data_IF_235252199630
#
_entry.id   IF_235252199630
#
_cell.length_a   1.000
_cell.length_b   1.000
_cell.length_c   1.000
_cell.angle_alpha   90.00
_cell.angle_beta   90.00
_cell.angle_gamma   90.00
#
_symmetry.space_group_name_H-M   'P 1'
#
loop_
_entity.id
_entity.type
_entity.pdbx_description
1 polymer ?
#
# COMPACT_ATOMS: atom_id res chain seq x y z
N UNK A 1 -4.50 -15.17 -12.77
CA UNK A 1 -3.88 -13.90 -12.89
C UNK A 1 -2.76 -13.25 -12.60
N UNK A 2 -3.63 -12.30 -11.35
CA UNK A 2 -2.88 -11.51 -10.62
C UNK A 2 -1.31 -12.01 -9.97
N UNK A 3 -1.25 -13.60 -9.73
CA UNK A 3 0.10 -14.20 -9.61
C UNK A 3 1.36 -13.86 -10.15
N UNK A 4 1.01 -13.72 -11.73
CA UNK A 4 1.73 -13.12 -12.85
C UNK A 4 2.56 -11.80 -12.89
N UNK A 5 1.96 -10.69 -11.86
CA UNK A 5 2.29 -9.61 -11.69
C UNK A 5 3.37 -9.54 -10.30
N UNK A 6 3.51 -10.41 -9.49
CA UNK A 6 4.41 -10.90 -8.45
C UNK A 6 5.64 -11.42 -8.88
N UNK A 7 5.77 -12.09 -10.61
CA UNK A 7 6.88 -12.66 -10.64
C UNK A 7 7.88 -11.44 -11.35
N UNK A 8 7.21 -10.03 -11.59
CA UNK A 8 8.01 -9.43 -12.25
C UNK A 8 8.22 -8.47 -11.13
N UNK A 9 8.41 -8.49 -9.64
CA UNK A 9 8.67 -7.92 -8.35
C UNK A 9 10.06 -7.18 -8.30
N UNK A 10 10.46 -8.23 -8.27
CA UNK A 10 12.59 -7.56 -9.01
C UNK A 10 12.60 -6.20 -9.46
N UNK A 11 11.91 -6.78 -11.03
CA UNK A 11 12.14 -5.02 -11.45
C UNK A 11 11.40 -4.30 -11.03
N UNK A 12 10.48 -4.41 -10.38
CA UNK A 12 9.22 -3.39 -10.10
C UNK A 12 10.02 -2.89 -8.43
N UNK A 13 10.83 -3.62 -7.84
CA UNK A 13 11.49 -2.92 -6.55
C UNK A 13 12.36 -2.06 -6.92
N UNK A 14 12.68 -1.39 -8.13
CA UNK A 14 13.85 -1.12 -8.43
C UNK A 14 13.53 0.45 -8.80
N UNK A 15 12.06 0.43 -9.87
CA UNK A 15 11.23 1.54 -10.27
C UNK A 15 10.38 1.87 -9.40
N UNK A 16 9.98 1.67 -7.71
CA UNK A 16 8.76 2.19 -7.00
C UNK A 16 9.32 2.19 -5.79
N UNK A 17 8.94 3.07 -5.32
CA UNK A 17 8.72 3.89 -3.92
C UNK A 17 8.62 2.46 -2.88
N UNK A 18 7.79 1.93 -3.34
CA UNK A 18 7.40 0.47 -2.03
C UNK A 18 7.96 -0.98 -2.87
N UNK A 19 8.40 -2.18 -2.49
CA UNK A 19 8.52 -2.79 -3.21
C UNK A 19 7.60 -3.86 -2.65
N UNK A 20 7.10 -4.12 -1.57
CA UNK A 20 6.01 -5.24 -0.81
C UNK A 20 4.85 -4.61 -1.54
N UNK A 21 4.25 -3.57 -1.65
CA UNK A 21 3.49 -3.16 -2.20
C UNK A 21 3.47 -2.78 -3.73
N UNK A 22 4.06 -2.87 -4.52
CA UNK A 22 4.17 -2.82 -5.85
C UNK A 22 2.71 -3.36 -6.58
N UNK A 23 2.30 -4.03 -6.29
CA UNK A 23 1.05 -4.44 -6.97
C UNK A 23 -0.34 -3.63 -6.68
N UNK A 24 -0.21 -3.06 -5.54
CA UNK A 24 -1.57 -2.57 -5.03
C UNK A 24 -2.19 -1.17 -6.68
N UNK A 25 -1.02 -0.74 -6.29
CA UNK A 25 -0.74 0.53 -7.74
C UNK A 25 -1.30 -0.04 -9.12
N UNK A 26 -0.90 -0.45 -9.40
CA UNK A 26 -0.65 -1.29 -10.83
C UNK A 26 -2.17 -1.86 -10.89
N UNK A 27 -2.44 -2.87 -10.01
CA UNK A 27 -3.62 -3.79 -10.16
C UNK A 27 -4.80 -2.67 -9.80
N UNK A 28 -5.21 -1.70 -9.41
CA UNK A 28 -6.02 -0.62 -9.92
C UNK A 28 -6.01 -0.41 -10.89
N UNK A 29 -5.46 0.16 -11.36
CA UNK A 29 -4.98 1.19 -12.03
C UNK A 29 -4.76 0.77 -13.79
N UNK A 30 -4.36 -0.28 -13.80
CA UNK A 30 -4.58 -1.14 -14.66
C UNK A 30 -6.08 -1.92 -15.12
N UNK A 31 -6.30 -2.20 -13.81
CA UNK A 31 -7.86 -3.04 -14.35
C UNK A 31 -9.08 -1.10 -14.46
N UNK A 32 -8.98 -0.31 -13.79
CA UNK A 32 -9.79 0.54 -14.86
C UNK A 32 -8.88 1.19 -15.72
N UNK A 33 -8.28 1.05 -16.29
CA UNK A 33 -7.52 1.13 -17.58
C UNK A 33 -8.48 0.46 -18.72
N UNK A 34 -8.11 -1.11 -18.36
CA UNK A 34 -9.12 -2.16 -19.53
C UNK A 34 -10.46 -2.33 -19.06
N UNK A 35 -11.13 -2.40 -17.80
CA UNK A 35 -12.37 -2.43 -17.58
C UNK A 35 -13.28 -1.25 -18.20
N UNK A 36 -12.61 0.42 -17.98
CA UNK A 36 -13.38 1.41 -17.34
C UNK A 36 -13.11 2.38 -19.16
N UNK A 37 -12.63 1.59 -19.78
CA UNK A 37 -11.85 2.55 -21.08
C UNK A 37 -11.83 3.68 -20.61
N UNK A 38 -10.51 4.31 -19.76
CA UNK A 38 -10.17 5.14 -19.42
C UNK A 38 -9.36 5.63 -20.40
N UNK A 39 -9.46 7.03 -20.63
CA UNK A 39 -8.32 7.41 -21.70
C UNK A 39 -7.23 7.45 -21.45
N UNK A 40 -6.01 7.05 -22.27
CA UNK A 40 -4.72 7.28 -21.58
C UNK A 40 -3.90 8.15 -21.02
N UNK A 41 -4.15 9.36 -21.84
CA UNK A 41 -3.79 10.59 -21.30
C UNK A 41 -4.08 10.85 -19.88
N UNK A 42 -5.57 10.48 -19.28
CA UNK A 42 -6.14 10.22 -18.29
C UNK A 42 -5.27 9.80 -17.09
N UNK A 43 -5.18 8.50 -17.95
CA UNK A 43 -4.21 7.21 -16.82
C UNK A 43 -2.66 8.23 -16.60
N UNK A 44 -2.09 8.61 -17.50
CA UNK A 44 -1.02 9.11 -16.90
C UNK A 44 -1.14 10.48 -16.31
N UNK A 45 -2.16 11.02 -16.23
CA UNK A 45 -2.20 12.43 -14.67
C UNK A 45 -2.56 11.45 -13.83
N UNK A 46 -3.49 10.24 -13.29
CA UNK A 46 -3.75 9.66 -12.62
C UNK A 46 -2.37 9.27 -11.93
N UNK A 47 -1.12 8.68 -12.97
CA UNK A 47 -0.06 7.94 -12.45
C UNK A 47 0.73 9.79 -11.39
N UNK A 48 0.56 10.30 -12.46
CA UNK A 48 1.36 12.03 -11.82
C UNK A 48 0.73 12.17 -10.18
N UNK A 49 -0.42 12.09 -10.20
CA UNK A 49 -1.21 12.17 -8.48
C UNK A 49 -0.96 11.22 -8.00
N UNK A 50 -0.75 9.94 -8.19
CA UNK A 50 -0.40 8.42 -7.38
C UNK A 50 1.35 8.71 -6.71
N UNK A 51 2.19 9.50 -7.97
CA UNK A 51 3.90 10.14 -7.27
C UNK A 51 3.49 11.05 -7.04
N UNK A 52 3.33 11.91 -7.14
CA UNK A 52 2.83 13.16 -5.44
C UNK A 52 2.48 12.82 -4.25
N UNK A 53 1.38 11.97 -4.29
CA UNK A 53 1.39 11.89 -2.94
C UNK A 53 2.28 10.55 -2.37
N UNK A 54 3.16 9.69 -3.33
CA UNK A 54 4.29 8.73 -2.75
C UNK A 54 5.30 9.69 -2.26
N UNK A 55 5.53 10.59 -2.80
CA UNK A 55 6.79 11.78 -2.86
C UNK A 55 6.63 12.21 -1.68
N UNK A 56 5.18 12.65 -1.02
CA UNK A 56 4.73 13.63 0.33
C UNK A 56 5.10 12.31 1.04
N UNK A 57 4.86 11.11 0.63
CA UNK A 57 5.06 10.15 1.89
C UNK A 57 6.03 10.06 2.06
N UNK A 58 7.26 9.55 1.02
CA UNK A 58 8.18 9.41 1.38
C UNK A 58 9.21 10.43 1.89
N UNK A 59 8.91 11.75 1.95
CA UNK A 59 9.79 13.19 2.30
C UNK A 59 9.28 12.58 3.82
N UNK A 60 8.00 12.41 4.35
CA UNK A 60 7.40 12.73 5.70
C UNK A 60 7.61 11.45 6.65
N UNK A 61 7.11 9.93 5.73
CA UNK A 61 7.19 8.62 6.86
C UNK A 61 8.47 7.98 6.05
N UNK A 62 7.95 6.64 6.45
CA UNK A 62 8.51 5.68 5.69
C UNK A 62 8.00 4.92 4.52
N UNK A 63 8.44 4.16 3.97
CA UNK A 63 7.87 3.22 2.44
C UNK A 63 8.10 1.49 2.64
N UNK A 64 9.33 1.26 3.56
CA UNK A 64 9.63 0.08 3.52
C UNK A 64 8.88 -0.66 4.83
N UNK A 65 8.55 -1.93 4.40
CA UNK A 65 8.18 -2.67 5.95
C UNK A 65 9.16 -2.76 7.25
N UNK A 66 10.31 -3.01 6.79
CA UNK A 66 11.41 -3.08 7.58
C UNK A 66 11.68 -1.89 8.28
N UNK A 67 11.04 -0.53 7.78
CA UNK A 67 11.67 0.74 8.70
C UNK A 67 10.06 1.35 9.34
N UNK A 68 8.83 1.03 9.11
CA UNK A 68 7.54 1.52 9.68
C UNK A 68 6.45 0.45 9.17
N UNK A 69 6.70 -1.30 9.14
CA UNK A 69 5.81 -1.75 8.99
C UNK A 69 5.33 -1.87 7.51
N UNK A 70 4.16 -3.04 7.31
CA UNK A 70 3.18 -2.87 6.00
C UNK A 70 2.37 -1.88 5.89
N UNK A 71 2.30 -0.98 7.16
CA UNK A 71 1.20 0.29 7.21
C UNK A 71 1.97 1.16 6.66
N UNK A 72 3.21 1.27 6.76
CA UNK A 72 4.45 2.31 5.26
C UNK A 72 4.06 1.72 4.03
N UNK A 73 4.43 0.21 3.72
CA UNK A 73 4.47 -0.19 2.36
C UNK A 73 3.18 -0.17 2.18
N UNK A 74 1.92 -1.02 2.05
CA UNK A 74 0.78 -0.99 1.67
C UNK A 74 -0.52 0.04 2.18
N UNK A 75 0.05 0.62 3.24
CA UNK A 75 -0.64 1.62 3.39
C UNK A 75 -0.24 2.68 2.43
N UNK A 76 1.01 3.18 2.16
CA UNK A 76 1.46 4.13 0.53
C UNK A 76 0.71 3.63 -0.34
N UNK A 77 0.82 2.36 -1.13
CA UNK A 77 0.70 1.80 -1.62
C UNK A 77 -0.85 1.92 -2.30
N UNK A 78 -1.93 1.72 -1.33
CA UNK A 78 -3.18 2.27 -1.03
C UNK A 78 -3.77 3.17 -1.04
N UNK A 79 -2.64 4.16 -0.46
CA UNK A 79 -3.12 5.64 -0.45
C UNK A 79 -2.76 6.57 -1.70
N UNK A 80 -1.58 6.05 -2.43
CA UNK A 80 -1.23 5.87 -3.81
C UNK A 80 -2.50 6.02 -4.74
N UNK A 81 -2.92 4.74 -4.52
CA UNK A 81 -3.69 4.26 -5.64
C UNK A 81 -5.62 4.81 -5.63
N UNK A 82 -5.65 5.23 -3.66
CA UNK A 82 -6.84 6.00 -3.66
C UNK A 82 -6.98 7.13 -4.10
N UNK A 83 -5.54 8.11 -4.00
CA UNK A 83 -6.16 9.37 -4.88
C UNK A 83 -5.58 9.48 -6.58
N UNK A 84 -5.59 8.34 -6.68
CA UNK A 84 -5.75 8.27 -8.06
C UNK A 84 -6.95 7.80 -8.87
N UNK A 85 -7.52 6.95 -8.32
CA UNK A 85 -9.04 6.75 -8.38
C UNK A 85 -10.13 7.53 -8.23
N UNK A 86 -9.67 8.02 -7.15
CA UNK A 86 -10.39 9.97 -7.07
C UNK A 86 -10.21 10.67 -8.17
N UNK A 87 -8.99 10.83 -8.77
CA UNK A 87 -8.83 11.37 -9.58
C UNK A 87 -9.63 10.87 -11.14
N UNK A 88 -9.19 10.11 -11.42
CA UNK A 88 -9.98 9.13 -12.47
C UNK A 88 -11.22 9.33 -12.68
N UNK A 89 -11.62 9.54 -11.29
CA UNK A 89 -13.44 9.68 -11.01
C UNK A 89 -13.68 11.05 -10.93
N UNK A 90 -12.90 11.83 -11.51
CA UNK A 90 -13.28 13.45 -11.56
C UNK A 90 -13.35 13.92 -10.02
N UNK A 91 -12.71 13.56 -9.04
CA UNK A 91 -12.75 14.15 -7.71
C UNK A 91 -12.07 15.48 -7.57
N UNK A 92 -12.04 15.98 -6.91
CA UNK A 92 -11.15 17.39 -6.82
C UNK A 92 -10.14 17.11 -5.64
N UNK A 93 -9.32 18.08 -5.62
CA UNK A 93 -7.74 17.93 -4.74
C UNK A 93 -7.72 17.63 -3.02
N UNK A 94 -9.02 18.59 -2.73
CA UNK A 94 -9.76 17.82 -1.51
C UNK A 94 -10.32 16.60 -1.55
N UNK A 95 -10.62 16.30 -1.69
CA UNK A 95 -11.49 14.42 -2.10
C UNK A 95 -10.30 13.55 -2.46
N UNK A 96 -8.82 14.29 -3.24
CA UNK A 96 -7.76 13.26 -2.94
C UNK A 96 -6.83 12.97 -1.94
N UNK A 97 -7.20 14.03 -1.42
CA UNK A 97 -6.15 14.18 0.24
C UNK A 97 -7.12 13.68 1.03
N UNK A 98 -8.87 13.63 0.92
CA UNK A 98 -9.34 12.81 2.11
C UNK A 98 -9.33 11.09 1.41
N UNK A 99 -9.05 11.06 0.37
CA UNK A 99 -9.50 9.66 -0.18
C UNK A 99 -7.77 8.86 0.22
N UNK A 100 -6.67 9.47 0.37
CA UNK A 100 -5.43 8.95 0.26
C UNK A 100 -5.71 8.99 1.97
N UNK A 101 -5.85 9.78 2.71
CA UNK A 101 -5.93 9.87 4.29
C UNK A 101 -6.61 8.49 4.83
N UNK A 102 -8.18 8.35 4.39
CA UNK A 102 -8.76 7.13 4.69
C UNK A 102 -8.09 6.18 4.41
N UNK A 103 -7.77 5.99 3.10
CA UNK A 103 -6.66 4.45 2.90
C UNK A 103 -5.66 4.84 3.68
N UNK A 104 -4.56 5.42 4.14
CA UNK A 104 -3.72 5.13 5.28
C UNK A 104 -4.28 4.84 6.85
N UNK A 105 -5.27 5.64 7.17
CA UNK A 105 -5.81 5.26 8.81
C UNK A 105 -6.15 4.20 8.71
N UNK A 106 -6.90 3.15 7.68
CA UNK A 106 -7.83 1.83 7.95
C UNK A 106 -6.39 1.08 7.94
N UNK A 107 -5.28 1.30 7.01
CA UNK A 107 -3.99 0.04 6.97
C UNK A 107 -3.00 0.42 8.31
N UNK A 108 -3.23 1.79 9.40
CA UNK A 108 -2.40 1.99 10.49
C UNK A 108 -1.94 0.86 11.37
N UNK A 109 -0.89 0.71 11.78
CA UNK A 109 -0.78 -0.40 12.86
C UNK A 109 -0.60 -1.87 12.21
N UNK A 110 -0.46 -2.24 10.73
CA UNK A 110 -0.29 -2.57 10.05
C UNK A 110 1.30 -3.85 10.11
N UNK A 111 1.94 -4.18 10.60
CA UNK A 111 2.75 -5.09 10.69
C UNK A 111 3.76 -5.34 9.27
N UNK A 112 4.83 -5.90 9.80
CA UNK A 112 5.40 -6.68 8.58
C UNK A 112 6.19 -7.77 9.32
N UNK A 113 5.39 -9.11 9.33
CA UNK A 113 5.49 -10.08 9.66
C UNK A 113 6.20 -11.17 8.50
N UNK A 114 6.95 -11.20 7.44
CA UNK A 114 6.16 -12.19 6.35
C UNK A 114 7.42 -13.45 6.36
N UNK A 115 6.94 -14.76 6.33
CA UNK A 115 7.15 -15.99 6.58
C UNK A 115 8.14 -16.08 5.81
N UNK A 116 9.45 -16.51 6.53
CA UNK A 116 10.66 -17.00 6.03
C UNK A 116 11.35 -15.68 5.14
N UNK A 117 11.31 -14.58 5.58
CA UNK A 117 11.39 -13.34 5.01
C UNK A 117 10.77 -13.28 3.24
N UNK A 118 10.02 -14.51 3.26
CA UNK A 118 9.27 -14.13 1.46
C UNK A 118 8.18 -13.25 1.52
N UNK A 119 8.35 -12.43 0.10
CA UNK A 119 6.78 -11.54 0.32
C UNK A 119 6.06 -12.46 -0.18
N UNK A 120 5.55 -13.46 -0.02
CA UNK A 120 4.31 -14.52 -0.44
C UNK A 120 3.48 -14.63 0.96
N UNK A 121 3.64 -14.87 1.78
CA UNK A 121 2.71 -15.15 3.26
C UNK A 121 3.15 -14.13 4.11
N UNK A 122 2.15 -13.17 4.63
CA UNK A 122 0.80 -12.77 4.12
C UNK A 122 1.22 -11.42 2.83
N UNK A 123 1.92 -11.46 2.25
CA UNK A 123 2.33 -10.42 1.45
C UNK A 123 1.02 -10.12 0.28
N UNK A 124 0.92 -11.22 -0.35
CA UNK A 124 0.18 -11.45 -1.38
C UNK A 124 -1.24 -11.05 -1.28
N UNK A 125 -1.86 -11.54 -0.15
CA UNK A 125 -2.64 -10.95 0.03
C UNK A 125 -3.13 -9.65 0.59
N UNK A 126 -2.15 -9.22 1.18
CA UNK A 126 -2.21 -7.62 1.60
C UNK A 126 -2.49 -7.22 1.03
N UNK A 127 -1.47 -7.07 -0.20
CA UNK A 127 -1.90 -6.58 -1.65
C UNK A 127 -2.93 -6.26 -2.42
N UNK A 128 -3.98 -7.41 -2.43
CA UNK A 128 -4.75 -7.77 -2.76
C UNK A 128 -6.06 -7.10 -1.73
N UNK A 129 -5.65 -6.95 -0.19
CA UNK A 129 -6.30 -5.61 0.94
C UNK A 129 -6.08 -4.56 0.74
N UNK A 130 -4.84 -4.19 -0.02
CA UNK A 130 -4.64 -2.42 0.38
C UNK A 130 -5.25 -2.06 -1.53
N UNK A 131 -5.25 -2.80 -2.61
CA UNK A 131 -5.87 -2.48 -3.62
C UNK A 131 -7.87 -2.16 -3.41
N UNK A 132 -8.28 -3.03 -2.87
CA UNK A 132 -9.45 -3.00 -2.51
C UNK A 132 -9.94 -1.72 -1.21
N UNK A 133 -8.85 -1.58 -0.12
CA UNK A 133 -9.17 -0.36 0.33
C UNK A 133 -9.05 0.91 0.05
N UNK A 134 -8.01 0.94 -1.56
CA UNK A 134 -8.21 2.05 -2.08
C UNK A 134 -9.36 2.33 -2.78
N UNK A 135 -10.11 1.28 -3.23
CA UNK A 135 -11.55 1.63 -3.84
C UNK A 135 -12.13 2.42 -2.80
N UNK A 136 -12.52 1.45 -2.09
CA UNK A 136 -13.50 1.82 -0.70
C UNK A 136 -12.65 3.47 -0.41
N UNK A 137 -11.47 3.46 -0.06
CA UNK A 137 -11.40 5.19 0.47
C UNK A 137 -11.52 6.17 -0.50
N UNK A 138 -11.37 6.17 -1.76
CA UNK A 138 -11.92 6.60 -3.21
C UNK A 138 -13.20 6.99 -3.08
N UNK A 139 -14.16 5.73 -2.83
CA UNK A 139 -15.89 5.68 -3.62
C UNK A 139 -16.32 6.47 -1.98
N UNK A 140 -15.77 6.70 -0.77
CA UNK A 140 -16.25 7.31 0.26
C UNK A 140 -15.75 9.07 -0.05
N UNK A 141 -14.49 9.13 -0.22
CA UNK A 141 -14.03 10.53 -0.78
C UNK A 141 -14.81 11.01 -2.05
N UNK A 142 -15.49 10.89 -2.89
CA UNK A 142 -16.20 10.77 -3.90
C UNK A 142 -17.67 10.96 -3.53
N UNK A 143 -17.94 10.27 -2.56
CA UNK A 143 -19.52 10.33 -1.65
C UNK A 143 -19.42 11.66 -0.77
N UNK A 144 -18.56 12.33 -0.59
CA UNK A 144 -18.53 13.55 0.35
C UNK A 144 -17.82 13.07 2.05
N UNK A 145 -17.44 11.86 1.96
CA UNK A 145 -16.83 11.74 3.27
C UNK A 145 -15.95 12.20 3.57
N UNK A 146 -15.18 13.26 4.44
CA UNK A 146 -14.54 13.74 4.65
C UNK A 146 -13.84 12.67 5.76
N UNK A 147 -11.88 12.82 5.64
CA UNK A 147 -10.85 12.96 7.29
C UNK A 147 -11.09 14.22 7.92
N UNK A 148 -11.49 13.61 8.83
CA UNK A 148 -11.50 15.01 9.43
C UNK A 148 -9.90 15.10 10.20
N UNK A 149 -8.69 14.41 10.10
CA UNK A 149 -7.22 14.52 10.11
C UNK A 149 -6.67 14.62 8.77
N UNK A 150 -6.13 15.71 8.63
CA UNK A 150 -5.23 16.36 7.41
C UNK A 150 -4.81 14.93 7.06
N UNK A 151 -4.28 14.95 5.62
CA UNK A 151 -3.51 13.96 5.09
C UNK A 151 -2.20 13.68 5.42
N UNK A 152 -1.14 15.10 5.66
CA UNK A 152 -0.51 15.42 6.25
C UNK A 152 -0.20 14.71 7.16
N UNK A 153 -0.83 14.85 8.75
CA UNK A 153 -0.66 14.60 10.14
C UNK A 153 -1.11 13.45 10.12
N UNK A 154 -1.67 12.40 9.13
CA UNK A 154 -2.06 11.05 9.18
C UNK A 154 -0.78 10.14 8.44
N UNK A 155 -0.11 10.80 7.70
CA UNK A 155 0.81 10.33 7.39
C UNK A 155 2.39 10.45 8.31
N UNK A 156 2.08 11.86 9.25
CA UNK A 156 3.35 12.14 10.37
C UNK A 156 2.68 11.10 11.51
N UNK A 157 1.43 10.37 11.58
CA UNK A 157 0.71 9.79 12.33
C UNK A 157 1.51 8.47 12.36
N UNK A 158 0.85 7.67 10.72
CA UNK A 158 2.04 6.87 10.51
C UNK A 158 3.39 6.39 10.43
N UNK A 159 3.92 7.88 10.42
CA UNK A 159 5.60 7.45 10.96
C UNK A 159 5.77 7.64 12.50
N UNK A 160 4.81 7.93 13.27
CA UNK A 160 5.23 8.20 14.72
C UNK A 160 4.76 6.38 14.90
N UNK A 161 3.91 5.77 14.49
CA UNK A 161 3.39 4.55 14.64
C UNK A 161 4.65 3.20 14.31
N UNK A 162 4.84 3.92 13.19
CA UNK A 162 6.48 2.66 12.69
C UNK A 162 7.33 2.97 13.42
N UNK A 163 7.94 4.31 14.27
CA UNK A 163 8.63 4.34 15.11
C UNK A 163 8.76 3.41 16.22
N UNK A 164 7.45 3.55 16.93
CA UNK A 164 6.65 2.53 18.26
C UNK A 164 6.83 1.24 17.86
N UNK A 165 6.40 0.57 17.06
CA UNK A 165 6.52 -0.38 16.82
C UNK A 165 7.75 -1.65 16.66
N UNK A 166 7.08 -2.48 17.73
CA UNK A 166 8.51 -3.41 18.23
C UNK A 166 8.99 -4.21 16.99
N UNK A 167 10.51 -4.33 16.91
CA UNK A 167 11.25 -4.80 16.32
C UNK A 167 11.10 -6.06 15.90
N UNK A 168 10.40 -7.27 15.91
CA UNK A 168 9.93 -8.16 15.98
C UNK A 168 8.82 -8.21 14.81
N UNK A 169 8.34 -7.18 14.63
CA UNK A 169 7.32 -7.13 13.66
C UNK A 169 7.70 -5.96 12.62
N UNK A 170 8.92 -5.91 12.07
CA UNK A 170 9.51 -5.22 11.35
C UNK A 170 10.54 -6.13 10.44
N UNK A 171 9.64 -7.04 9.73
CA UNK A 171 10.07 -7.89 8.70
C UNK A 171 11.41 -8.35 9.17
N UNK A 172 11.40 -9.05 10.85
CA UNK A 172 12.69 -9.76 11.07
C UNK A 172 12.17 -11.38 11.32
N UNK A 173 10.68 -11.53 10.84
CA UNK A 173 10.65 -13.05 10.45
C UNK A 173 10.30 -13.62 12.03
N UNK A 174 10.49 -12.70 13.19
CA UNK A 174 10.39 -13.13 14.68
C UNK A 174 8.91 -12.96 15.39
N UNK A 175 8.38 -12.16 15.36
CA UNK A 175 6.88 -12.04 15.40
C UNK A 175 5.79 -11.66 14.64
N UNK A 176 4.37 -11.83 15.01
CA UNK A 176 3.30 -11.94 13.77
C UNK A 176 3.25 -13.34 13.24
N UNK A 177 2.52 -12.74 12.30
CA UNK A 177 2.34 -14.63 11.12
C UNK A 177 3.56 -15.28 11.16
N UNK A 178 4.54 -14.69 11.14
CA UNK A 178 6.05 -15.31 11.07
C UNK A 178 6.56 -16.03 12.38
N UNK A 179 5.91 -15.55 13.29
CA UNK A 179 6.33 -16.82 14.65
C UNK A 179 5.35 -17.46 15.23
N UNK A 180 4.48 -18.17 13.63
CA UNK A 180 3.65 -18.96 14.38
C UNK A 180 3.91 -20.50 14.45
N UNK A 181 3.62 -21.46 15.06
CA UNK A 181 4.15 -22.87 14.92
C UNK A 181 3.91 -23.33 12.81
N UNK A 182 3.02 -22.93 12.62
CA UNK A 182 2.74 -23.20 11.38
C UNK A 182 3.74 -22.66 10.37
N UNK A 183 4.19 -21.28 10.57
CA UNK A 183 4.92 -21.12 10.19
C UNK A 183 6.53 -21.20 9.93
N UNK A 184 6.70 -21.69 10.74
CA UNK A 184 8.43 -22.10 11.58
C UNK A 184 8.33 -23.22 10.39
N UNK A 185 6.95 -24.17 10.78
CA UNK A 185 7.08 -25.59 9.81
C UNK A 185 7.47 -25.57 8.61
N UNK A 186 6.97 -24.26 7.73
CA UNK A 186 7.02 -24.03 6.14
C UNK A 186 7.93 -23.63 6.43
N UNK A 187 8.72 -22.98 6.82
CA UNK A 187 9.95 -22.01 6.89
C UNK A 187 11.40 -23.51 6.62
N UNK A 188 11.02 -24.63 7.76
CA UNK A 188 11.61 -25.77 7.84
C UNK A 188 11.95 -26.88 6.66
N UNK A 189 10.51 -26.92 6.23
CA UNK A 189 10.70 -27.48 5.17
C UNK A 189 10.62 -26.95 3.74
N UNK A 190 11.42 -25.34 3.46
CA UNK A 190 11.65 -24.94 2.71
C UNK A 190 13.33 -25.05 3.03
N UNK A 191 13.95 -25.38 4.06
CA UNK A 191 15.22 -25.83 4.18
C UNK A 191 15.76 -24.31 4.50
N UNK A 192 15.29 -23.09 5.20
CA UNK A 192 15.91 -21.94 5.41
C UNK A 192 15.94 -21.84 6.68
#
# INVERSE_FOLDING_TARGET
EMSASLVGSEMCIRDRPTAGACGVLPAVLVTYYKEYNVPEEKMIEAMYVAAGLGQIIANRAYLAGASGGCQAEIGSGSGMAAGAICYIKGGDTDQIGHACAMALKNLMGLVCDPVGGLVEVPCVKRNVGGAVNALAAADMALAGITSKIPVDQVIDAMKEVGDKMDVSLRETGVGGVAGTPAAQEVVEKLGM
#
